data_IF_372332206120
#
_entry.id   IF_372332206120
#
_cell.length_a   1.000
_cell.length_b   1.000
_cell.length_c   1.000
_cell.angle_alpha   90.00
_cell.angle_beta   90.00
_cell.angle_gamma   90.00
#
_symmetry.space_group_name_H-M   'P 1'
#
loop_
_entity.id
_entity.type
_entity.pdbx_description
1 polymer ?
#
# COMPACT_ATOMS: atom_id res chain seq x y z
N UNK A 1 15.35 17.74 16.65
CA UNK A 1 15.13 16.35 15.94
C UNK A 1 14.34 15.86 15.77
N UNK A 2 13.62 15.90 14.80
CA UNK A 2 12.26 15.39 14.38
C UNK A 2 12.89 13.67 14.99
N UNK A 3 11.38 13.47 16.00
CA UNK A 3 10.83 11.85 16.48
C UNK A 3 10.82 11.03 15.26
N UNK A 4 11.18 10.09 14.99
CA UNK A 4 11.54 8.67 14.44
C UNK A 4 10.04 8.14 14.89
N UNK A 5 9.32 8.31 13.69
CA UNK A 5 7.99 7.72 13.62
C UNK A 5 7.82 6.18 13.19
N UNK A 6 8.16 5.31 13.85
CA UNK A 6 8.30 3.83 13.32
C UNK A 6 7.07 3.08 13.48
N UNK A 7 6.49 1.92 12.59
CA UNK A 7 5.45 1.52 13.01
C UNK A 7 5.65 -0.02 13.64
N UNK A 8 4.87 -0.02 14.76
CA UNK A 8 5.22 -1.66 15.12
C UNK A 8 4.63 -2.69 14.89
N UNK A 9 5.44 -3.79 15.25
CA UNK A 9 5.46 -5.23 14.80
C UNK A 9 3.97 -5.65 14.24
N UNK A 10 2.93 -5.34 15.51
CA UNK A 10 1.86 -5.50 15.42
C UNK A 10 0.86 -4.93 14.76
N UNK A 11 0.96 -3.57 14.36
CA UNK A 11 0.50 -3.15 13.10
C UNK A 11 0.94 -3.63 11.86
N UNK A 12 1.91 -4.01 11.40
CA UNK A 12 3.09 -4.43 10.38
C UNK A 12 1.67 -5.99 10.01
N UNK A 13 1.46 -6.63 11.14
CA UNK A 13 0.82 -7.42 11.11
C UNK A 13 -0.36 -7.59 10.96
N UNK A 14 -0.97 -6.60 11.37
CA UNK A 14 -2.19 -5.90 10.90
C UNK A 14 -2.52 -5.90 9.40
N UNK A 15 -1.67 -5.02 9.49
CA UNK A 15 -1.78 -4.57 7.82
C UNK A 15 -1.25 -5.38 6.50
N UNK A 16 -0.67 -6.25 7.38
CA UNK A 16 -0.32 -7.79 6.00
C UNK A 16 -1.90 -8.61 6.31
N UNK A 17 -2.29 -8.57 7.61
CA UNK A 17 -3.86 -9.82 7.27
C UNK A 17 -4.78 -8.96 6.15
N UNK A 18 -5.06 -7.67 6.59
CA UNK A 18 -6.21 -6.83 5.63
C UNK A 18 -5.92 -6.93 4.54
N UNK A 19 -4.58 -6.61 3.82
CA UNK A 19 -4.37 -7.00 2.52
C UNK A 19 -4.73 -8.26 1.51
N UNK A 20 -4.94 -9.10 2.29
CA UNK A 20 -6.15 -10.66 1.71
C UNK A 20 -7.35 -9.62 1.78
N UNK A 21 -7.54 -8.46 1.54
CA UNK A 21 -9.53 -8.00 1.40
C UNK A 21 -8.64 -7.22 0.60
N UNK A 22 -8.04 -7.12 -0.37
CA UNK A 22 -7.95 -5.80 -1.16
C UNK A 22 -9.17 -5.78 -2.24
N UNK A 23 -9.19 -7.05 -2.82
CA UNK A 23 -10.86 -6.93 -3.93
C UNK A 23 -11.96 -7.31 -2.93
N UNK A 24 -12.85 -6.80 -1.58
CA UNK A 24 -13.39 -6.73 -0.82
C UNK A 24 -14.57 -5.05 -1.93
N UNK A 25 -13.54 -4.00 -1.80
CA UNK A 25 -14.28 -3.29 -2.25
C UNK A 25 -13.88 -2.56 -3.67
N UNK A 26 -13.69 -3.48 -4.60
CA UNK A 26 -13.44 -3.49 -5.91
C UNK A 26 -14.57 -2.75 -7.07
N UNK A 27 -14.16 -1.56 -7.90
CA UNK A 27 -15.08 -0.89 -8.11
C UNK A 27 -14.49 -0.63 -9.52
N UNK A 28 -15.34 -0.40 -10.94
CA UNK A 28 -14.31 -0.18 -11.92
C UNK A 28 -13.82 1.40 -12.64
N UNK A 29 -13.95 2.17 -11.76
CA UNK A 29 -13.42 3.68 -12.18
C UNK A 29 -12.03 3.42 -11.33
N UNK A 30 -11.63 3.30 -9.78
CA UNK A 30 -10.78 3.21 -9.44
C UNK A 30 -9.95 1.57 -8.54
N UNK A 31 -10.59 1.02 -8.98
CA UNK A 31 -10.32 -0.91 -9.11
C UNK A 31 -10.07 -0.99 -7.54
N UNK A 32 -8.83 -1.23 -7.12
CA UNK A 32 -8.43 -2.22 -5.77
C UNK A 32 -8.29 -1.07 -4.62
N UNK A 33 -8.83 0.84 -5.39
CA UNK A 33 -7.92 1.77 -4.81
C UNK A 33 -8.58 1.84 -2.89
N UNK A 34 -10.15 1.56 -2.72
CA UNK A 34 -10.74 1.48 -1.14
C UNK A 34 -10.21 0.58 -0.55
N UNK A 35 -9.96 -0.80 -1.19
CA UNK A 35 -9.12 -1.94 -0.45
C UNK A 35 -7.69 -1.44 -0.05
N UNK A 36 -6.68 -0.96 -0.66
CA UNK A 36 -5.79 -0.38 -0.35
C UNK A 36 -5.66 0.41 0.95
N UNK A 37 -6.71 1.20 1.15
CA UNK A 37 -6.54 2.50 1.73
C UNK A 37 -6.78 1.85 2.75
N UNK A 38 -8.09 0.56 2.79
CA UNK A 38 -8.43 -0.07 3.56
C UNK A 38 -7.32 -0.74 4.36
N UNK A 39 -6.71 -1.92 3.59
CA UNK A 39 -5.27 -2.14 4.00
C UNK A 39 -4.23 -1.41 5.33
N UNK A 40 -3.97 0.08 4.38
CA UNK A 40 -3.33 0.87 4.65
C UNK A 40 -3.73 1.54 6.59
N UNK A 41 -4.78 1.74 6.46
CA UNK A 41 -5.31 2.02 8.19
C UNK A 41 -4.75 2.03 9.21
N UNK A 42 -4.72 0.33 9.32
CA UNK A 42 -3.59 0.31 10.52
C UNK A 42 -2.40 1.62 10.51
N UNK A 43 -1.44 1.23 9.74
CA UNK A 43 -0.54 2.08 10.25
C UNK A 43 -0.38 3.38 9.85
N UNK A 44 -1.11 4.05 9.17
CA UNK A 44 -1.80 5.30 8.59
C UNK A 44 -2.29 5.83 10.20
N UNK A 45 -3.19 5.39 11.00
CA UNK A 45 -3.47 5.64 12.35
C UNK A 45 -2.76 5.37 13.05
N UNK A 46 -1.74 4.98 12.71
CA UNK A 46 -0.32 4.92 14.11
C UNK A 46 0.48 5.96 13.81
N UNK A 47 1.08 6.20 12.49
CA UNK A 47 2.17 7.16 12.51
C UNK A 47 1.27 8.71 12.34
N UNK A 48 0.23 9.00 12.35
CA UNK A 48 -0.67 9.85 12.25
C UNK A 48 -1.65 10.39 13.33
N UNK A 49 -1.38 9.61 14.21
CA UNK A 49 -2.25 9.70 15.87
C UNK A 49 -2.69 11.24 16.25
N UNK A 50 -1.38 12.10 16.08
CA UNK A 50 -1.23 13.42 16.66
C UNK A 50 -1.57 14.62 15.45
N UNK A 51 -1.70 14.38 14.38
CA UNK A 51 -1.65 14.66 12.69
C UNK A 51 -3.16 14.14 12.21
N UNK A 52 -4.28 15.07 12.60
CA UNK A 52 -6.05 14.81 11.73
C UNK A 52 -5.65 15.34 10.56
N UNK A 53 -4.69 16.35 10.07
CA UNK A 53 -4.92 17.07 8.70
C UNK A 53 -3.70 15.77 7.72
N UNK A 54 -2.23 15.83 8.81
CA UNK A 54 -1.78 14.51 8.10
C UNK A 54 -2.16 13.41 7.40
N UNK A 55 -3.28 12.60 8.17
CA UNK A 55 -3.69 11.72 8.02
C UNK A 55 -4.79 11.59 7.59
N UNK A 56 -5.77 12.44 7.06
CA UNK A 56 -6.73 13.06 5.90
C UNK A 56 -5.95 13.25 4.75
N UNK A 57 -4.84 13.80 4.50
CA UNK A 57 -3.54 13.61 3.21
C UNK A 57 -3.42 12.41 2.86
N UNK A 58 -3.13 11.11 3.88
CA UNK A 58 -2.54 10.45 3.94
C UNK A 58 -3.53 9.72 3.41
N UNK A 59 -4.59 9.45 3.69
CA UNK A 59 -5.90 8.36 3.33
C UNK A 59 -6.81 8.93 2.10
N UNK A 60 -5.86 10.13 1.45
CA UNK A 60 -6.24 10.36 0.00
C UNK A 60 -5.24 10.03 -0.98
N UNK A 61 -4.29 10.32 -0.28
CA UNK A 61 -3.18 9.74 -0.95
C UNK A 61 -3.65 7.74 -1.39
N UNK A 62 -3.57 7.44 -0.61
CA UNK A 62 -4.21 6.13 -1.26
C UNK A 62 -5.43 5.83 -0.94
N UNK A 63 -6.41 6.30 -1.73
CA UNK A 63 -7.36 6.53 -2.14
C UNK A 63 -7.57 6.62 -4.14
N UNK A 64 -6.46 7.10 -4.58
CA UNK A 64 -5.78 6.95 -5.89
C UNK A 64 -5.72 5.78 -6.20
N UNK A 65 -6.07 5.73 -7.91
CA UNK A 65 -6.39 4.47 -8.32
C UNK A 65 -5.49 3.31 -8.05
N UNK A 66 -5.49 2.16 -8.33
CA UNK A 66 -4.51 1.27 -7.62
C UNK A 66 -5.25 -0.31 -8.42
N UNK A 67 -4.07 -0.93 -9.37
CA UNK A 67 -4.87 -2.23 -9.76
C UNK A 67 -3.22 -2.98 -9.97
N UNK A 68 -3.07 -4.19 -8.70
CA UNK A 68 -2.09 -4.75 -8.88
C UNK A 68 -2.25 -6.66 -9.02
N UNK A 69 -1.58 -7.41 -9.59
CA UNK A 69 -1.81 -8.74 -8.93
C UNK A 69 -1.39 -8.56 -7.01
N UNK A 70 -2.45 -9.36 -6.57
CA UNK A 70 -2.91 -9.50 -5.19
C UNK A 70 -1.24 -10.38 -4.48
N UNK A 71 -0.77 -11.05 -5.10
CA UNK A 71 0.30 -11.67 -5.32
C UNK A 71 1.36 -11.01 -4.75
N UNK A 72 1.84 -10.14 -5.82
CA UNK A 72 2.68 -8.77 -5.33
C UNK A 72 2.33 -8.29 -4.55
N UNK A 73 1.20 -7.39 -4.46
CA UNK A 73 0.58 -6.38 -3.91
C UNK A 73 1.23 -6.10 -2.16
N UNK A 74 1.76 -6.86 -1.50
CA UNK A 74 2.61 -7.02 0.04
C UNK A 74 3.91 -6.58 0.01
N UNK A 75 4.67 -6.45 -1.27
CA UNK A 75 5.72 -5.53 -1.54
C UNK A 75 5.69 -4.23 -1.49
N UNK A 76 4.26 -3.96 -2.43
CA UNK A 76 4.51 -2.85 -2.54
C UNK A 76 3.91 -1.83 -1.53
N UNK A 77 2.66 -2.61 -0.20
CA UNK A 77 2.20 -2.47 0.52
C UNK A 77 3.52 -2.09 1.87
N UNK A 78 4.18 -3.18 1.62
CA UNK A 78 5.12 -2.93 3.13
C UNK A 78 6.08 -1.68 2.20
N UNK A 79 6.31 -1.28 0.72
CA UNK A 79 7.33 -0.37 0.43
C UNK A 79 6.59 1.18 0.75
N UNK A 80 5.69 0.86 0.63
CA UNK A 80 4.14 2.20 1.28
C UNK A 80 4.19 2.61 2.43
N UNK A 81 4.91 1.30 3.58
CA UNK A 81 4.38 1.39 5.22
C UNK A 81 6.07 2.13 5.37
N UNK A 82 7.12 2.10 4.79
CA UNK A 82 8.21 2.02 4.85
C UNK A 82 8.34 3.88 4.21
N UNK A 83 7.87 4.16 3.00
CA UNK A 83 8.22 5.80 2.97
C UNK A 83 6.78 6.61 3.99
N UNK A 84 6.00 5.85 4.40
CA UNK A 84 4.89 6.56 5.37
C UNK A 84 5.77 7.52 6.17
N UNK A 85 6.42 5.86 7.11
CA UNK A 85 7.25 6.34 8.08
C UNK A 85 8.18 7.68 7.96
N UNK A 86 8.89 8.00 6.87
CA UNK A 86 9.70 8.58 6.84
C UNK A 86 9.03 9.85 6.49
N UNK A 87 8.00 10.08 5.77
CA UNK A 87 7.07 11.31 5.66
C UNK A 87 6.26 11.78 6.97
N UNK A 88 5.72 10.78 7.32
CA UNK A 88 5.43 11.10 8.77
C UNK A 88 6.58 11.59 10.04
N UNK A 89 8.16 11.27 9.85
CA UNK A 89 9.37 11.54 10.13
C UNK A 89 9.68 12.66 10.34
N UNK A 90 9.25 13.38 8.92
CA UNK A 90 10.54 14.52 8.37
C UNK A 90 9.21 14.71 7.32
N UNK A 91 7.74 15.70 7.72
CA UNK A 91 7.20 16.39 6.91
C UNK A 91 7.23 17.32 6.23
N UNK A 92 8.35 18.25 6.38
CA UNK A 92 8.60 19.04 5.75
C UNK A 92 9.67 18.79 4.56
N UNK A 93 10.64 17.98 5.06
CA UNK A 93 12.10 17.53 3.95
C UNK A 93 11.19 16.72 3.27
N UNK A 94 10.42 15.46 3.56
CA UNK A 94 10.22 14.78 2.37
C UNK A 94 8.82 15.09 1.46
N UNK A 95 8.84 14.80 0.26
CA UNK A 95 8.02 14.75 -1.24
C UNK A 95 7.44 13.21 -0.85
N UNK A 96 5.84 13.95 -0.06
CA UNK A 96 4.91 12.92 -0.26
C UNK A 96 4.36 12.73 -1.61
N UNK A 97 4.61 13.14 -2.45
CA UNK A 97 3.72 13.31 -3.97
C UNK A 97 4.61 11.79 -4.49
N UNK A 98 6.00 11.58 -3.97
CA UNK A 98 7.29 10.40 -4.53
C UNK A 98 6.49 9.52 -3.73
N UNK A 99 5.28 8.59 -2.67
CA UNK A 99 4.39 8.04 -2.58
C UNK A 99 3.76 7.48 -3.52
N UNK A 100 2.74 8.04 -4.24
CA UNK A 100 2.15 8.25 -5.31
C UNK A 100 2.83 7.82 -6.82
N UNK A 101 3.83 7.89 -6.91
CA UNK A 101 4.93 8.24 -8.10
C UNK A 101 5.03 6.81 -8.09
N UNK A 102 5.52 6.45 -7.26
CA UNK A 102 6.71 4.97 -6.68
C UNK A 102 5.46 4.19 -7.23
N UNK A 103 4.02 4.03 -6.52
CA UNK A 103 2.97 3.11 -6.37
C UNK A 103 2.44 3.21 -7.93
N UNK A 104 2.44 4.28 -8.45
CA UNK A 104 2.37 4.30 -10.06
C UNK A 104 3.20 3.50 -10.69
N UNK A 105 3.81 3.77 -10.75
CA UNK A 105 5.33 3.49 -11.62
C UNK A 105 5.60 1.62 -10.83
N UNK A 106 5.44 1.10 -9.58
CA UNK A 106 5.53 0.02 -9.81
C UNK A 106 4.21 -1.19 -9.92
N UNK A 107 2.99 -0.38 -9.81
CA UNK A 107 1.70 -1.19 -10.45
C UNK A 107 1.83 -1.69 -11.47
N UNK A 108 2.28 -1.55 -12.63
CA UNK A 108 2.16 -2.69 -13.90
C UNK A 108 3.23 -3.43 -13.87
N UNK A 109 4.50 -2.87 -14.08
CA UNK A 109 5.32 -4.45 -13.27
C UNK A 109 5.08 -5.54 -12.58
N UNK A 110 4.51 -4.84 -11.43
CA UNK A 110 4.52 -5.53 -9.97
C UNK A 110 3.54 -6.91 -10.63
N UNK A 111 2.47 -6.24 -11.08
CA UNK A 111 1.09 -6.75 -11.84
C UNK A 111 1.49 -7.71 -12.61
N UNK A 112 1.83 -7.32 -13.96
CA UNK A 112 2.40 -8.37 -14.93
C UNK A 112 3.47 -9.65 -14.62
N UNK A 113 4.31 -9.46 -13.74
CA UNK A 113 5.30 -10.20 -13.10
C UNK A 113 4.24 -11.39 -11.99
N UNK A 114 3.44 -10.68 -11.52
CA UNK A 114 2.15 -11.88 -10.58
C UNK A 114 1.68 -12.34 -11.60
N UNK A 115 0.97 -12.01 -12.44
CA UNK A 115 -0.01 -12.15 -13.61
C UNK A 115 0.57 -13.91 -14.14
N UNK A 116 1.99 -13.17 -14.88
CA UNK A 116 2.81 -13.82 -15.61
C UNK A 116 3.19 -15.35 -14.81
N UNK A 117 3.82 -15.30 -13.80
CA UNK A 117 4.43 -16.37 -12.82
C UNK A 117 3.47 -17.28 -12.25
N UNK A 118 2.03 -16.40 -11.52
CA UNK A 118 0.92 -17.54 -10.72
C UNK A 118 0.15 -17.69 -11.60
N UNK A 119 -0.72 -17.20 -12.81
CA UNK A 119 -1.34 -17.38 -13.75
C UNK A 119 -1.11 -18.26 -15.12
N UNK A 120 0.07 -17.25 -15.53
CA UNK A 120 0.41 -17.90 -16.87
C UNK A 120 1.44 -19.46 -16.42
N UNK A 121 2.32 -19.32 -15.66
CA UNK A 121 3.35 -19.91 -15.58
C UNK A 121 2.91 -21.47 -14.52
N UNK A 122 2.90 -21.17 -13.22
CA UNK A 122 2.16 -21.83 -11.88
C UNK A 122 1.20 -22.49 -12.38
N UNK A 123 0.11 -21.91 -12.66
CA UNK A 123 -1.26 -22.56 -12.95
C UNK A 123 -1.30 -23.49 -14.18
N UNK A 124 -0.65 -23.33 -15.20
CA UNK A 124 -0.07 -24.72 -15.87
C UNK A 124 0.41 -25.57 -15.37
N UNK A 125 1.34 -25.31 -14.83
CA UNK A 125 2.42 -26.75 -14.21
C UNK A 125 1.45 -27.57 -13.27
N UNK A 126 0.69 -26.89 -12.30
CA UNK A 126 0.19 -27.44 -11.06
C UNK A 126 -0.86 -27.55 -12.18
N UNK A 127 -2.10 -27.66 -13.33
CA UNK A 127 -2.93 -28.27 -14.14
C UNK A 127 -2.64 -29.45 -14.74
N UNK A 128 -1.12 -29.81 -15.21
CA UNK A 128 -0.75 -30.21 -16.08
C UNK A 128 -0.36 -31.45 -15.54
#
# INVERSE_FOLDING_TARGET
MAEEKKLSQKTLRHVFNRHYQLLGCFNYERQMSTGYAYTMMPALKELYKDDPEGLKEAVKRHLEFYNCATSTSPFLIGLTCAMEEQNASEPEEYDAGSITSVKAALMGPLSGIGDSFFWGTFRVIAAG
#
